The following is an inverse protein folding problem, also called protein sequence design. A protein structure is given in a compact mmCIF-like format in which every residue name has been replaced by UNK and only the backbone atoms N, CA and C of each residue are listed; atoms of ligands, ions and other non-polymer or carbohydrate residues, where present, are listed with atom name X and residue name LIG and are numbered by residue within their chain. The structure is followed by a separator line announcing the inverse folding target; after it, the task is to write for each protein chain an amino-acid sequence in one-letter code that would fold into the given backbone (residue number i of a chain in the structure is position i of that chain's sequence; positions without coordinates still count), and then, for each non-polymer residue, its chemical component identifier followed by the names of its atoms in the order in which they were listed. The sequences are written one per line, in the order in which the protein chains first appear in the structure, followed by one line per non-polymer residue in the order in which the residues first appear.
data_IF_628879345683
#
_entry.id   IF_628879345683
#
_cell.length_a   1.000
_cell.length_b   1.000
_cell.length_c   1.000
_cell.angle_alpha   90.00
_cell.angle_beta   90.00
_cell.angle_gamma   90.00
#
_symmetry.space_group_name_H-M   'P 1'
#
loop_
_entity.id
_entity.type
_entity.pdbx_description
1 polymer ?
#
# COMPACT_ATOMS: atom_id res chain seq x y z
N UNK A 1 -23.32 8.50 6.51
CA UNK A 1 -23.48 6.80 6.94
C UNK A 1 -22.30 6.83 8.10
N UNK A 2 -22.07 6.39 9.63
CA UNK A 2 -21.18 5.70 9.44
C UNK A 2 -20.62 4.49 9.30
N UNK A 3 -19.28 5.14 8.72
CA UNK A 3 -18.71 3.49 8.19
C UNK A 3 -18.52 2.63 9.72
N UNK A 4 -18.92 1.60 9.31
CA UNK A 4 -18.88 0.70 10.63
C UNK A 4 -17.76 -0.07 10.67
N UNK A 5 -17.22 0.23 11.94
CA UNK A 5 -15.63 -0.20 11.85
C UNK A 5 -15.90 -1.50 12.31
N UNK A 6 -14.89 -3.11 11.36
CA UNK A 6 -15.13 -3.80 11.21
C UNK A 6 -13.86 -4.68 12.63
N UNK A 7 -14.58 -5.20 13.26
CA UNK A 7 -14.10 -6.04 14.27
C UNK A 7 -12.65 -7.12 13.81
N UNK A 8 -12.25 -7.12 14.36
CA UNK A 8 -10.89 -8.17 14.41
C UNK A 8 -11.43 -9.70 13.59
N UNK A 9 -12.77 -10.05 14.12
CA UNK A 9 -12.63 -11.86 13.81
C UNK A 9 -14.04 -11.14 12.33
N UNK A 10 -14.65 -10.12 12.30
CA UNK A 10 -14.82 -10.14 10.82
C UNK A 10 -14.05 -9.72 9.51
N UNK A 11 -12.98 -9.11 9.94
CA UNK A 11 -11.90 -8.81 8.69
C UNK A 11 -10.93 -10.07 8.44
N UNK A 12 -10.84 -11.11 9.62
CA UNK A 12 -10.11 -12.44 9.70
C UNK A 12 -11.61 -13.11 8.62
N UNK A 13 -12.98 -13.19 8.52
CA UNK A 13 -14.00 -13.62 7.82
C UNK A 13 -14.45 -13.08 6.26
N UNK A 14 -13.88 -11.99 6.38
CA UNK A 14 -13.66 -11.36 5.23
C UNK A 14 -12.34 -12.06 3.90
N UNK A 15 -11.64 -11.93 4.91
CA UNK A 15 -10.21 -12.32 4.46
C UNK A 15 -10.26 -13.84 4.09
N UNK A 16 -10.99 -14.25 4.97
CA UNK A 16 -10.65 -16.00 4.39
C UNK A 16 -12.14 -16.08 3.78
N UNK A 17 -13.30 -15.00 3.21
CA UNK A 17 -13.94 -15.13 2.22
C UNK A 17 -13.21 -15.08 1.01
N UNK A 18 -13.12 -14.06 0.92
CA UNK A 18 -11.94 -13.96 -0.27
C UNK A 18 -10.96 -14.87 -1.14
N UNK A 19 -9.92 -15.41 -0.02
CA UNK A 19 -9.49 -16.77 -0.47
C UNK A 19 -10.08 -17.86 -0.64
N UNK A 20 -11.76 -18.74 -0.44
CA UNK A 20 -12.56 -19.23 -0.81
C UNK A 20 -13.00 -18.87 -2.20
N UNK A 21 -13.12 -17.69 -2.25
CA UNK A 21 -14.06 -17.55 -3.60
C UNK A 21 -12.54 -17.22 -5.11
N UNK A 22 -11.87 -17.45 -4.83
CA UNK A 22 -9.85 -17.67 -5.17
C UNK A 22 -9.98 -16.44 -5.86
N UNK A 23 -10.53 -15.47 -5.25
CA UNK A 23 -9.68 -13.79 -5.50
C UNK A 23 -8.43 -13.89 -4.93
N UNK A 24 -7.55 -13.64 -5.63
CA UNK A 24 -6.13 -13.53 -5.33
C UNK A 24 -5.83 -12.29 -4.46
N UNK A 25 -5.95 -12.32 -2.89
CA UNK A 25 -5.39 -11.73 -2.04
C UNK A 25 -4.08 -11.51 -2.45
N UNK A 26 -3.51 -10.43 -3.16
CA UNK A 26 -2.67 -10.06 -2.95
C UNK A 26 -2.67 -9.17 -1.30
N UNK A 27 -1.76 -9.90 -0.34
CA UNK A 27 -2.03 -9.58 0.84
C UNK A 27 -0.61 -8.46 0.88
N UNK A 28 -0.76 -7.40 0.77
CA UNK A 28 0.50 -6.28 1.37
C UNK A 28 1.54 -7.13 2.49
N UNK A 29 2.54 -7.42 2.52
CA UNK A 29 3.64 -7.60 3.22
C UNK A 29 2.77 -6.69 4.35
N UNK A 30 2.76 -6.73 5.60
CA UNK A 30 2.47 -6.78 6.78
C UNK A 30 3.67 -5.49 6.62
N UNK A 31 3.63 -4.04 7.05
CA UNK A 31 4.38 -2.95 7.13
C UNK A 31 5.52 -3.27 8.69
N UNK A 32 5.00 -3.84 9.17
CA UNK A 32 5.47 -4.63 10.37
C UNK A 32 7.17 -5.76 9.50
N UNK A 33 6.94 -6.69 8.87
CA UNK A 33 8.10 -6.80 8.18
C UNK A 33 9.18 -6.27 7.43
N UNK A 34 8.84 -5.25 7.07
CA UNK A 34 9.67 -3.86 6.27
C UNK A 34 10.01 -2.70 7.22
N UNK A 35 9.97 -3.54 8.68
CA UNK A 35 9.81 -2.26 9.70
C UNK A 35 11.11 -2.74 10.97
N UNK A 36 12.21 -1.97 10.87
CA UNK A 36 13.31 -2.48 11.73
C UNK A 36 13.32 -2.50 12.96
N UNK A 37 12.06 -2.60 13.69
CA UNK A 37 11.69 -2.69 14.71
C UNK A 37 10.87 -4.29 14.40
N UNK A 38 10.84 -5.23 14.14
CA UNK A 38 10.11 -6.07 13.26
C UNK A 38 11.21 -7.22 14.78
N UNK A 39 10.19 -8.13 15.37
CA UNK A 39 11.52 -9.31 15.71
C UNK A 39 10.94 -10.89 15.20
N UNK A 40 11.54 -11.48 14.60
CA UNK A 40 12.04 -12.84 13.93
C UNK A 40 10.90 -12.77 13.10
N UNK A 41 10.56 -11.77 12.28
CA UNK A 41 10.08 -12.48 10.77
C UNK A 41 8.26 -12.24 10.91
N UNK A 42 8.03 -12.07 12.33
CA UNK A 42 6.34 -12.46 13.23
C UNK A 42 5.91 -11.12 13.17
N UNK A 43 4.89 -11.09 12.14
CA UNK A 43 4.07 -9.74 12.29
C UNK A 43 3.61 -9.37 13.83
N UNK A 44 3.60 -10.35 14.68
CA UNK A 44 2.52 -10.67 16.14
C UNK A 44 3.88 -9.19 17.14
N UNK A 45 4.92 -9.95 16.53
CA UNK A 45 6.41 -9.17 17.41
C UNK A 45 7.13 -8.16 17.29
N UNK A 46 7.27 -7.57 17.84
CA UNK A 46 7.79 -5.92 18.07
C UNK A 46 8.25 -5.69 19.11
N UNK A 47 9.65 -4.82 18.94
CA UNK A 47 10.06 -4.05 19.85
C UNK A 47 9.58 -3.01 20.54
N UNK A 48 8.69 -2.24 19.68
CA UNK A 48 8.03 -0.96 20.35
C UNK A 48 6.42 -1.51 21.01
N UNK A 49 6.04 -2.54 20.64
CA UNK A 49 4.67 -3.30 21.33
C UNK A 49 4.97 -4.21 21.91
N UNK A 50 6.52 -4.87 22.76
CA UNK A 50 7.06 -5.45 23.57
C UNK A 50 6.05 -6.24 24.53
N UNK A 51 5.16 -5.52 25.45
CA UNK A 51 4.50 -6.20 26.22
C UNK A 51 3.30 -5.64 25.91
N UNK A 52 2.87 -4.82 25.01
CA UNK A 52 1.43 -4.48 24.54
C UNK A 52 0.56 -4.82 23.07
N UNK A 53 -0.53 -5.38 23.22
CA UNK A 53 -0.71 -5.53 21.97
C UNK A 53 -0.69 -4.31 21.06
N UNK A 54 -0.90 -5.15 19.49
CA UNK A 54 -0.02 -4.28 18.65
C UNK A 54 -2.02 -3.82 18.15
N UNK A 55 -1.78 -2.55 17.56
CA UNK A 55 -3.29 -2.03 17.07
C UNK A 55 -3.56 -2.83 16.26
N UNK A 56 -5.04 -3.05 15.96
CA UNK A 56 -6.01 -3.61 15.18
C UNK A 56 -5.39 -3.10 13.51
N UNK A 57 -5.49 -1.83 13.66
CA UNK A 57 -5.33 -1.20 12.28
C UNK A 57 -3.56 -1.42 11.86
N UNK A 58 -2.85 -1.44 12.85
CA UNK A 58 -1.33 -1.93 12.84
C UNK A 58 -0.98 -3.01 11.84
N UNK A 59 -1.82 -3.93 12.78
CA UNK A 59 -1.72 -5.70 12.29
C UNK A 59 -2.52 -5.86 10.95
N UNK A 60 -3.71 -5.09 10.74
CA UNK A 60 -4.15 -4.96 9.00
C UNK A 60 -3.66 -4.13 8.17
N UNK A 61 -3.00 -3.48 8.51
CA UNK A 61 -1.90 -2.07 7.47
C UNK A 61 -3.58 -1.63 7.70
N UNK A 62 -4.52 -0.55 7.84
CA UNK A 62 -5.16 0.30 7.66
C UNK A 62 -4.63 1.50 8.06
N UNK A 63 -3.71 1.20 8.59
CA UNK A 63 -3.05 2.83 8.80
C UNK A 63 -1.51 2.89 9.01
N UNK A 64 -1.24 3.68 8.83
CA UNK A 64 0.69 3.81 8.97
C UNK A 64 0.80 3.32 10.34
N UNK A 65 1.90 2.51 11.12
CA UNK A 65 2.15 2.59 12.19
C UNK A 65 3.16 3.77 12.86
N UNK A 66 2.43 4.02 13.96
CA UNK A 66 3.66 5.84 14.66
C UNK A 66 4.58 5.04 14.66
N UNK A 67 4.82 4.02 14.85
CA UNK A 67 6.73 3.62 14.98
C UNK A 67 7.30 3.18 13.88
N UNK A 68 6.72 2.84 12.72
CA UNK A 68 7.48 2.44 11.36
C UNK A 68 8.63 3.19 10.98
N UNK A 69 9.63 1.90 10.98
CA UNK A 69 11.26 2.87 10.31
C UNK A 69 11.61 1.68 9.64
N UNK A 70 11.55 2.08 8.26
CA UNK A 70 12.16 1.07 7.21
C UNK A 70 13.12 0.58 7.51
N UNK A 71 13.57 -0.45 7.65
CA UNK A 71 14.68 -1.65 7.53
C UNK A 71 15.98 -1.12 6.39
N UNK A 72 15.14 -0.84 5.04
CA UNK A 72 15.99 -0.05 3.94
C UNK A 72 15.78 1.00 3.49
N UNK A 73 15.67 2.00 4.74
CA UNK A 73 15.82 3.70 4.35
C UNK A 73 17.11 3.88 3.34
N UNK A 74 16.56 4.48 1.88
CA UNK A 74 16.79 4.70 0.66
C UNK A 74 17.44 6.13 1.01
N UNK A 75 18.26 6.70 0.98
CA UNK A 75 18.49 8.01 0.92
C UNK A 75 18.91 8.75 -0.45
N UNK A 76 18.05 9.00 -1.00
CA UNK A 76 18.00 9.98 -2.42
C UNK A 76 18.75 11.70 -2.13
N UNK A 77 19.59 11.43 -2.62
CA UNK A 77 20.23 12.79 -3.23
C UNK A 77 19.84 13.15 -3.81
N UNK A 78 18.93 14.72 -3.83
CA UNK A 78 18.25 15.06 -5.11
C UNK A 78 19.13 16.50 -5.02
N UNK A 79 20.01 16.64 -6.01
CA UNK A 79 20.93 17.43 -6.51
C UNK A 79 20.44 18.55 -7.27
N UNK A 80 19.09 18.31 -8.25
CA UNK A 80 18.88 19.24 -9.00
C UNK A 80 17.52 19.60 -8.73
N UNK A 81 16.96 20.37 -9.48
CA UNK A 81 15.35 20.85 -9.60
C UNK A 81 14.50 20.05 -10.88
N UNK A 82 15.77 19.25 -11.50
CA UNK A 82 14.99 18.10 -12.48
C UNK A 82 14.87 17.20 -11.98
N UNK A 83 15.60 16.45 -10.91
CA UNK A 83 15.46 15.37 -10.34
C UNK A 83 14.64 15.51 -9.22
N UNK A 84 14.07 16.54 -8.51
CA UNK A 84 13.05 16.89 -8.19
C UNK A 84 11.85 16.82 -8.47
N UNK A 85 11.91 17.28 -9.77
CA UNK A 85 10.47 17.51 -10.23
C UNK A 85 10.17 15.89 -11.24
N UNK A 86 11.20 15.05 -11.80
CA UNK A 86 11.02 13.96 -11.88
C UNK A 86 10.65 12.94 -10.82
N UNK A 87 11.03 13.20 -9.99
CA UNK A 87 11.41 12.23 -8.28
C UNK A 87 9.36 12.42 -7.83
N UNK A 88 9.47 13.93 -7.95
CA UNK A 88 8.14 14.53 -7.57
C UNK A 88 6.67 14.08 -8.07
N UNK A 89 6.98 13.70 -9.65
CA UNK A 89 5.72 12.56 -10.91
C UNK A 89 5.72 11.86 -10.56
N UNK A 90 6.67 10.98 -10.43
CA UNK A 90 7.18 9.59 -9.69
C UNK A 90 6.14 9.20 -8.52
N UNK A 91 6.84 9.86 -7.68
CA UNK A 91 6.08 9.92 -6.71
C UNK A 91 4.70 10.10 -6.52
N UNK A 92 4.57 11.03 -7.09
CA UNK A 92 2.94 11.90 -6.95
C UNK A 92 2.05 10.38 -7.79
N UNK A 93 2.23 10.30 -8.78
CA UNK A 93 2.03 8.68 -9.47
C UNK A 93 1.43 7.75 -8.74
N UNK A 94 2.91 7.23 -8.18
CA UNK A 94 2.29 6.22 -7.20
C UNK A 94 1.31 6.19 -5.86
N UNK A 95 0.76 8.00 -5.12
CA UNK A 95 0.13 8.42 -4.45
C UNK A 95 -1.06 8.04 -4.68
N UNK A 96 -1.20 8.38 -5.74
CA UNK A 96 -2.28 8.95 -6.88
C UNK A 96 -2.84 7.89 -6.84
N UNK A 97 -2.29 6.30 -7.06
CA UNK A 97 -2.76 5.40 -7.84
C UNK A 97 -3.15 4.45 -6.23
N UNK A 98 -2.55 4.81 -5.23
CA UNK A 98 -2.42 4.17 -4.02
C UNK A 98 -3.79 4.94 -3.18
N UNK A 99 -4.12 5.90 -3.62
CA UNK A 99 -5.44 7.00 -2.97
C UNK A 99 -6.48 6.37 -3.41
N UNK A 100 -6.46 6.16 -5.32
CA UNK A 100 -7.50 5.35 -6.02
C UNK A 100 -7.83 4.53 -5.69
N UNK A 101 -6.94 3.61 -5.55
CA UNK A 101 -7.35 1.70 -5.33
C UNK A 101 -8.66 1.56 -4.18
N UNK A 102 -8.45 1.88 -3.10
CA UNK A 102 -9.68 1.64 -2.42
C UNK A 102 -10.92 2.35 -2.21
N UNK A 103 -10.72 2.89 -3.91
CA UNK A 103 -12.52 3.65 -4.21
C UNK A 103 -12.52 3.17 -5.09
N UNK A 104 -11.82 2.64 -6.18
CA UNK A 104 -11.96 2.51 -7.44
C UNK A 104 -13.31 2.07 -7.48
N UNK A 105 -13.98 2.19 -8.98
CA UNK A 105 -15.36 1.53 -9.36
C UNK A 105 -16.60 2.66 -8.51
N UNK A 106 -16.13 3.29 -7.40
CA UNK A 106 -17.37 3.93 -6.72
C UNK A 106 -17.91 4.54 -7.59
N UNK A 107 -19.01 5.60 -7.27
CA UNK A 107 -19.82 6.32 -8.14
C UNK A 107 -19.54 7.40 -7.77
N UNK A 108 -19.81 8.58 -8.83
CA UNK A 108 -19.45 10.13 -8.38
C UNK A 108 -20.20 10.32 -6.98
N UNK A 109 -21.65 10.13 -6.97
CA UNK A 109 -22.66 10.12 -5.82
C UNK A 109 -21.89 9.86 -4.56
N UNK A 110 -21.03 8.77 -4.04
CA UNK A 110 -20.32 8.03 -3.09
C UNK A 110 -19.07 9.10 -3.21
N UNK A 111 -18.48 8.99 -3.53
CA UNK A 111 -17.46 10.07 -3.53
C UNK A 111 -17.70 11.84 -3.33
N UNK A 112 -18.80 12.22 -4.00
CA UNK A 112 -19.48 13.13 -3.41
C UNK A 112 -19.80 13.57 -1.76
N UNK A 113 -20.11 12.23 -1.09
CA UNK A 113 -20.53 12.23 0.06
C UNK A 113 -19.37 12.03 0.77
N UNK A 114 -18.33 10.76 0.39
CA UNK A 114 -17.21 10.49 1.45
C UNK A 114 -16.37 10.54 0.77
N UNK A 115 -15.27 12.20 0.15
CA UNK A 115 -13.88 12.70 -0.56
C UNK A 115 -12.92 11.51 0.54
N UNK A 116 -12.17 11.10 -0.69
CA UNK A 116 -10.77 10.82 -0.79
C UNK A 116 -9.60 11.98 0.25
N UNK A 117 -9.37 11.95 1.48
CA UNK A 117 -8.48 12.68 1.96
C UNK A 117 -7.55 12.36 2.43
N UNK A 118 -7.37 10.84 2.16
CA UNK A 118 -6.50 10.14 3.56
C UNK A 118 -6.12 8.84 2.29
N UNK A 119 -5.13 8.53 2.42
CA UNK A 119 -5.06 7.00 2.40
C UNK A 119 -6.08 6.04 3.20
N UNK A 120 -6.35 5.07 2.13
CA UNK A 120 -7.81 3.91 3.10
C UNK A 120 -7.37 2.73 2.72
N UNK A 121 -7.00 2.09 3.74
CA UNK A 121 -7.33 0.06 3.27
C UNK A 121 -8.35 -0.02 2.94
N UNK A 122 -8.83 -1.81 2.55
CA UNK A 122 -9.82 -2.09 2.63
C UNK A 122 -11.15 -2.08 1.80
N UNK A 123 -10.96 -0.82 0.70
CA UNK A 123 -12.39 -0.79 -0.30
C UNK A 123 -12.08 -1.40 -1.45
N UNK A 124 -12.17 -1.67 -2.42
CA UNK A 124 -12.94 -1.92 -3.63
C UNK A 124 -12.07 -3.29 -3.54
N UNK A 125 -11.06 -3.54 -3.38
CA UNK A 125 -10.05 -4.60 -3.71
C UNK A 125 -9.59 -5.24 -2.37
N UNK A 126 -10.24 -4.84 -0.88
CA UNK A 126 -9.87 -5.72 0.12
C UNK A 126 -8.27 -5.78 0.09
N UNK A 127 -7.98 -5.06 -0.16
CA UNK A 127 -6.24 -4.64 -0.09
C UNK A 127 -5.99 -3.82 1.49
N UNK A 128 -4.53 -4.19 2.12
CA UNK A 128 -3.76 -3.16 2.98
C UNK A 128 -3.63 -1.69 2.55
N UNK A 129 -3.61 -1.29 3.85
CA UNK A 129 -3.17 0.74 3.33
C UNK A 129 -1.71 0.62 2.56
N UNK A 130 -1.95 1.53 1.84
CA UNK A 130 -0.41 2.10 0.70
C UNK A 130 -0.12 0.73 -0.32
N UNK A 131 -0.85 -0.01 -0.81
CA UNK A 131 -1.00 -0.77 -1.78
C UNK A 131 -1.52 0.16 -2.79
N UNK A 132 -0.43 -0.82 -3.90
CA UNK A 132 -1.01 0.05 -5.31
C UNK A 132 -1.36 -0.93 -6.34
N UNK A 133 -1.90 -0.34 -7.53
CA UNK A 133 -2.26 -1.49 -8.70
C UNK A 133 -1.35 -1.50 -9.55
N UNK A 134 -2.06 -1.83 -10.85
CA UNK A 134 -1.47 -2.15 -12.14
C UNK A 134 -0.74 -0.62 -12.72
N UNK A 135 -1.11 0.20 -12.40
CA UNK A 135 -0.72 1.18 -12.91
C UNK A 135 0.88 1.45 -12.68
N UNK A 136 0.80 1.72 -10.98
CA UNK A 136 2.33 1.88 -10.37
C UNK A 136 3.12 0.77 -10.81
N UNK A 137 2.32 -0.57 -11.24
CA UNK A 137 3.37 -1.62 -12.10
C UNK A 137 4.19 -1.48 -13.09
N UNK A 138 2.90 -1.42 -14.01
CA UNK A 138 3.30 -0.57 -15.56
C UNK A 138 3.93 0.28 -15.05
N UNK A 139 4.03 1.62 -14.71
CA UNK A 139 4.90 2.53 -14.34
C UNK A 139 6.54 2.30 -14.26
N UNK A 140 6.63 1.38 -13.45
CA UNK A 140 7.90 0.56 -12.93
C UNK A 140 8.70 0.23 -13.92
N UNK A 141 7.56 -0.50 -14.58
CA UNK A 141 7.90 -1.35 -15.45
C UNK A 141 8.73 -0.53 -16.82
N UNK A 142 7.62 0.54 -17.29
CA UNK A 142 8.14 1.20 -18.15
C UNK A 142 9.33 2.56 -17.84
N UNK A 143 9.95 3.03 -16.55
CA UNK A 143 10.98 3.07 -15.69
C UNK A 143 12.17 2.36 -16.23
N UNK A 144 11.91 1.00 -15.81
CA UNK A 144 13.10 -0.07 -15.62
C UNK A 144 13.75 -0.23 -17.22
N UNK A 145 12.44 -0.17 -18.18
CA UNK A 145 12.53 -0.49 -19.78
C UNK A 145 13.52 0.44 -19.89
N UNK A 146 13.28 2.02 -19.09
CA UNK A 146 13.35 3.35 -20.07
C UNK A 146 15.24 3.15 -19.56
N UNK A 147 15.92 2.03 -18.51
CA UNK A 147 17.18 2.47 -18.10
C UNK A 147 18.55 2.30 -18.86
N UNK A 148 17.79 0.92 -19.87
CA UNK A 148 18.73 0.07 -20.85
C UNK A 148 18.36 0.92 -21.97
N UNK A 149 17.52 1.78 -22.45
CA UNK A 149 16.91 2.18 -23.48
C UNK A 149 15.58 1.19 -23.64
N UNK A 150 14.62 1.67 -24.21
CA UNK A 150 13.31 1.95 -24.30
C UNK A 150 13.35 1.16 -25.53
N UNK A 151 12.31 0.24 -25.43
CA UNK A 151 11.86 -0.85 -26.16
C UNK A 151 10.53 -1.64 -25.98
N UNK A 152 9.38 -2.19 -26.69
CA UNK A 152 8.14 -2.74 -26.47
C UNK A 152 8.47 -4.20 -25.82
N UNK A 153 9.72 -4.66 -26.39
CA UNK A 153 10.12 -6.04 -26.45
C UNK A 153 10.47 -6.24 -24.56
N UNK A 154 11.14 -5.66 -24.14
CA UNK A 154 11.79 -5.07 -22.94
C UNK A 154 10.88 -4.73 -21.94
N UNK A 155 9.66 -3.80 -21.80
CA UNK A 155 8.76 -3.35 -21.67
C UNK A 155 8.07 -4.65 -21.18
N UNK A 156 7.44 -5.45 -22.42
CA UNK A 156 6.65 -6.69 -22.16
C UNK A 156 7.41 -7.97 -21.00
N UNK A 157 8.89 -8.02 -20.62
CA UNK A 157 9.52 -8.73 -20.17
C UNK A 157 9.37 -9.10 -18.65
N UNK A 158 9.10 -7.28 -17.99
CA UNK A 158 8.53 -7.04 -16.84
C UNK A 158 7.06 -6.85 -16.01
#
# INVERSE_FOLDING_TARGET
MEQKILTLAEKWEIDAQACRDGASVITASPQCEKCRHDIASNAMNCKKYRLKHKPDYVLFCEKECKYFESKNRIEFDINTDKDNSLYGGILGFCIGDMIGVPVEFSSRIERSMDPVKELRAYGTYHQGFGVWSDDTSLMIALIASLIDGFSIERLSNY
#
